data_IF_421214863233
#
_entry.id   IF_421214863233
#
_cell.length_a   1.000
_cell.length_b   1.000
_cell.length_c   1.000
_cell.angle_alpha   90.00
_cell.angle_beta   90.00
_cell.angle_gamma   90.00
#
_symmetry.space_group_name_H-M   'P 1'
#
loop_
_entity.id
_entity.type
_entity.pdbx_description
1 polymer ?
#
# COMPACT_ATOMS: atom_id res chain seq x y z
N UNK A 1 29.56 -0.59 -10.86
CA UNK A 1 27.47 -0.57 -11.28
C UNK A 1 27.02 -1.22 -10.24
N UNK A 2 25.99 -0.33 -9.73
CA UNK A 2 24.83 -0.81 -8.71
C UNK A 2 23.99 -2.12 -9.08
N UNK A 3 23.87 -3.00 -8.11
CA UNK A 3 23.26 -3.26 -8.50
C UNK A 3 21.62 -3.48 -8.53
N UNK A 4 20.94 -4.08 -9.85
CA UNK A 4 19.29 -3.69 -9.20
C UNK A 4 19.25 -4.99 -8.63
N UNK A 5 18.25 -4.20 -7.48
CA UNK A 5 17.45 -5.34 -6.64
C UNK A 5 15.97 -5.44 -7.15
N UNK A 6 15.29 -7.09 -6.84
CA UNK A 6 13.58 -6.48 -7.28
C UNK A 6 13.60 -6.51 -5.64
N UNK A 7 12.46 -6.11 -5.36
CA UNK A 7 12.08 -5.29 -4.14
C UNK A 7 10.36 -5.56 -4.12
N UNK A 8 9.85 -6.23 -2.86
CA UNK A 8 8.93 -6.86 -3.03
C UNK A 8 8.64 -5.78 -1.48
N UNK A 9 7.12 -4.97 -1.68
CA UNK A 9 6.77 -4.07 -0.21
C UNK A 9 5.33 -4.72 0.24
N UNK A 10 5.34 -5.18 0.99
CA UNK A 10 3.90 -5.75 1.45
C UNK A 10 3.25 -4.36 2.45
N UNK A 11 2.06 -3.65 2.29
CA UNK A 11 1.63 -2.87 3.41
C UNK A 11 -0.03 -2.82 3.12
N UNK A 12 -0.52 -1.95 4.63
CA UNK A 12 -1.83 -2.27 5.13
C UNK A 12 -2.26 -1.70 3.79
N UNK A 13 -3.74 -1.35 3.51
CA UNK A 13 -4.37 -0.75 2.42
C UNK A 13 -5.22 0.61 2.82
N UNK A 14 -5.08 0.96 4.03
CA UNK A 14 -5.41 1.91 4.67
C UNK A 14 -4.21 3.32 4.49
N UNK A 15 -4.69 4.38 4.18
CA UNK A 15 -3.97 5.99 3.96
C UNK A 15 -2.42 5.38 4.59
N UNK A 16 -2.81 5.78 5.94
CA UNK A 16 -1.47 5.70 7.00
C UNK A 16 -0.44 4.64 6.88
N UNK A 17 -0.63 3.37 5.73
CA UNK A 17 0.26 2.38 5.15
C UNK A 17 1.07 2.11 4.15
N UNK A 18 0.07 2.68 3.19
CA UNK A 18 -0.08 2.18 2.03
C UNK A 18 0.98 4.03 1.47
N UNK A 19 0.48 5.33 1.63
CA UNK A 19 1.47 6.16 1.22
C UNK A 19 3.11 6.20 1.62
N UNK A 20 3.28 6.05 3.29
CA UNK A 20 4.79 5.50 3.48
C UNK A 20 5.11 4.33 2.54
N UNK A 21 4.50 3.52 2.34
CA UNK A 21 4.96 2.11 1.31
C UNK A 21 5.02 2.62 -0.53
N UNK A 22 4.43 3.33 -0.82
CA UNK A 22 4.60 4.50 -2.32
C UNK A 22 5.44 5.08 -2.24
N UNK A 23 5.89 5.76 -0.94
CA UNK A 23 7.02 7.11 -1.22
C UNK A 23 8.32 6.13 -1.13
N UNK A 24 8.74 5.53 -0.64
CA UNK A 24 9.73 4.28 -0.49
C UNK A 24 10.14 3.89 -1.44
N UNK A 25 8.87 2.79 -2.65
CA UNK A 25 8.78 2.52 -3.39
C UNK A 25 9.52 2.90 -4.88
N UNK A 26 8.94 4.49 -4.75
CA UNK A 26 9.38 5.30 -5.96
C UNK A 26 11.08 6.04 -5.70
N UNK A 27 11.27 6.03 -4.54
CA UNK A 27 12.54 6.03 -3.92
C UNK A 27 13.61 5.44 -4.36
N UNK A 28 13.15 4.05 -4.13
CA UNK A 28 13.76 2.75 -4.74
C UNK A 28 13.72 2.49 -6.36
N UNK A 29 12.76 2.60 -7.13
CA UNK A 29 12.79 2.99 -8.11
C UNK A 29 13.46 4.13 -9.11
N UNK A 30 13.56 4.99 -8.15
CA UNK A 30 14.73 6.24 -8.60
C UNK A 30 15.91 5.62 -8.43
N UNK A 31 16.42 4.64 -7.61
CA UNK A 31 17.57 4.55 -7.33
C UNK A 31 17.84 2.79 -8.57
N UNK A 32 17.32 3.04 -9.46
CA UNK A 32 17.41 1.55 -10.22
C UNK A 32 17.20 0.62 -9.95
N UNK A 33 16.20 0.20 -8.77
CA UNK A 33 15.52 -0.77 -8.54
C UNK A 33 14.33 -1.13 -9.12
N UNK A 34 13.72 -2.94 -9.18
CA UNK A 34 12.99 -3.04 -10.11
C UNK A 34 11.85 -3.21 -8.31
N UNK A 35 10.54 -2.88 -8.47
CA UNK A 35 9.83 -2.72 -7.34
C UNK A 35 8.72 -2.98 -7.76
N UNK A 36 7.91 -4.07 -6.24
CA UNK A 36 6.52 -4.24 -6.27
C UNK A 36 5.84 -4.31 -5.33
N UNK A 37 4.72 -3.41 -5.16
CA UNK A 37 4.06 -3.40 -4.18
C UNK A 37 2.52 -4.22 -3.71
N UNK A 38 2.50 -4.60 -2.70
CA UNK A 38 1.16 -5.92 -2.40
C UNK A 38 0.65 -4.96 -1.25
N UNK A 39 -0.82 -4.56 -1.72
CA UNK A 39 -1.64 -3.50 -0.55
C UNK A 39 -2.74 -5.11 -0.34
N UNK A 40 -2.81 -4.96 0.72
CA UNK A 40 -3.96 -5.95 1.49
C UNK A 40 -5.26 -4.68 1.37
N UNK A 41 -5.93 -4.74 0.48
CA UNK A 41 -7.27 -4.06 0.75
C UNK A 41 -7.94 -4.77 2.33
N UNK A 42 -8.11 -3.26 2.89
CA UNK A 42 -9.47 -3.73 4.18
C UNK A 42 -10.61 -3.10 3.58
N UNK A 43 -11.24 -3.86 3.08
CA UNK A 43 -13.06 -3.62 2.66
C UNK A 43 -13.38 -3.15 4.25
N UNK A 44 -13.49 -2.14 4.28
CA UNK A 44 -14.35 -1.37 5.29
C UNK A 44 -15.42 -1.14 4.56
N UNK A 45 -15.80 -2.47 4.52
CA UNK A 45 -17.47 -1.72 4.37
C UNK A 45 -17.93 -1.48 5.41
N UNK A 46 -18.40 -0.11 5.83
CA UNK A 46 -19.21 0.76 6.84
C UNK A 46 -20.24 -0.29 7.29
N UNK A 47 -20.27 -1.08 8.43
CA UNK A 47 -21.15 -1.56 9.13
C UNK A 47 -22.37 -0.47 9.43
N UNK A 48 -22.88 -0.06 8.80
CA UNK A 48 -24.06 1.12 8.88
C UNK A 48 -25.23 0.11 9.26
N UNK A 49 -25.28 0.13 10.21
CA UNK A 49 -26.42 -0.71 11.19
C UNK A 49 -27.45 0.54 10.69
N UNK A 50 -28.58 0.37 9.81
CA UNK A 50 -29.45 1.17 9.48
C UNK A 50 -30.55 0.06 9.98
N UNK A 51 -30.57 0.26 11.35
CA UNK A 51 -31.87 -0.14 12.30
C UNK A 51 -32.28 1.00 13.14
N UNK A 52 -33.20 1.89 13.05
CA UNK A 52 -34.62 2.97 13.97
C UNK A 52 -34.90 3.75 13.12
N UNK A 53 -36.17 3.15 12.85
CA UNK A 53 -37.75 3.97 12.62
C UNK A 53 -37.64 4.28 11.70
N UNK A 54 -39.21 4.07 10.99
CA UNK A 54 -40.37 4.20 10.93
C UNK A 54 -41.32 3.19 10.64
#
# INVERSE_FOLDING_TARGET
MSKSLKILIACGGTGGHLFPGIAVAEALRARGHQVMLLISEKKSILKRRQNIAT
#
